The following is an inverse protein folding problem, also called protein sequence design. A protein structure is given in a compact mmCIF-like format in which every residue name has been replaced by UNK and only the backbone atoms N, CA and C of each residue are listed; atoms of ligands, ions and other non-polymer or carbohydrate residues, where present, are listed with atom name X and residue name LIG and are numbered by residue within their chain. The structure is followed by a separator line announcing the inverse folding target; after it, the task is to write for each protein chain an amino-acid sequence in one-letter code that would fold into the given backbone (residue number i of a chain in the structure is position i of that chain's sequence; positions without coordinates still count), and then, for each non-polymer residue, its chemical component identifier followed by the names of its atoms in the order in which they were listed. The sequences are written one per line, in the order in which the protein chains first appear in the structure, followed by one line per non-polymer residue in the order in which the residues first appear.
data_IF_513776796098
#
_entry.id   IF_513776796098
#
_cell.length_a   1.000
_cell.length_b   1.000
_cell.length_c   1.000
_cell.angle_alpha   90.00
_cell.angle_beta   90.00
_cell.angle_gamma   90.00
#
_symmetry.space_group_name_H-M   'P 1'
#
loop_
_entity.id
_entity.type
_entity.pdbx_description
1 polymer ?
#
# COMPACT_ATOMS: atom_id res chain seq x y z
N UNK A 1 1.08 5.89 13.83
CA UNK A 1 0.72 5.90 12.42
C UNK A 1 0.35 6.87 11.53
N UNK A 2 0.74 7.31 10.65
CA UNK A 2 0.33 8.28 9.88
C UNK A 2 -0.93 8.24 9.34
N UNK A 3 -2.27 9.07 9.77
CA UNK A 3 -3.44 8.09 9.83
C UNK A 3 -4.35 7.53 8.80
N UNK A 4 -3.51 7.50 7.44
CA UNK A 4 -4.26 6.83 6.53
C UNK A 4 -3.78 5.98 5.72
N UNK A 5 -1.86 5.63 5.88
CA UNK A 5 -1.55 4.44 5.55
C UNK A 5 -1.22 3.64 6.29
N UNK A 6 -1.22 1.78 5.26
CA UNK A 6 -1.94 0.95 6.17
C UNK A 6 -0.57 -0.21 5.69
N UNK A 7 -0.22 -0.96 7.03
CA UNK A 7 0.40 -2.23 6.06
C UNK A 7 -0.36 -3.57 6.18
N UNK A 8 0.02 -4.63 5.23
CA UNK A 8 -0.71 -6.02 5.47
C UNK A 8 1.03 -6.81 5.40
N UNK A 9 0.46 -7.71 6.07
CA UNK A 9 1.87 -8.52 6.73
C UNK A 9 1.44 -9.70 6.25
N UNK A 10 2.48 -10.37 5.58
CA UNK A 10 2.17 -11.97 5.01
C UNK A 10 3.64 -12.51 5.68
N UNK A 11 3.35 -13.75 5.40
CA UNK A 11 4.53 -14.66 5.75
C UNK A 11 4.57 -15.34 4.40
N UNK A 12 5.42 -15.15 3.28
CA UNK A 12 5.84 -16.30 2.86
C UNK A 12 7.01 -17.70 2.78
N UNK A 13 6.69 -18.63 3.08
CA UNK A 13 7.42 -19.74 3.37
C UNK A 13 8.28 -18.88 4.78
N UNK A 14 9.61 -18.70 4.34
CA UNK A 14 10.41 -18.04 5.39
C UNK A 14 10.87 -16.42 5.07
N UNK A 15 9.98 -15.73 4.25
CA UNK A 15 10.39 -14.33 3.61
C UNK A 15 9.00 -13.78 4.38
N UNK A 16 9.63 -12.73 5.56
CA UNK A 16 8.44 -12.14 6.27
C UNK A 16 7.95 -10.99 4.95
N UNK A 17 6.63 -10.66 4.45
CA UNK A 17 6.35 -9.57 3.28
C UNK A 17 5.91 -8.44 3.84
N UNK A 18 5.82 -7.24 3.49
CA UNK A 18 4.63 -6.40 3.72
C UNK A 18 4.27 -5.49 2.99
N UNK A 19 3.29 -5.56 2.66
CA UNK A 19 2.75 -4.68 1.34
C UNK A 19 2.12 -3.32 2.06
N UNK A 20 2.34 -2.38 1.59
CA UNK A 20 1.67 -0.69 1.92
C UNK A 20 0.45 -0.51 1.30
N UNK A 21 -0.81 -0.36 1.63
CA UNK A 21 -1.79 -0.04 1.40
C UNK A 21 -2.30 1.40 2.10
N UNK A 22 -3.29 2.03 0.83
CA UNK A 22 -4.39 3.27 1.36
C UNK A 22 -5.68 3.30 1.20
N UNK A 23 -6.66 3.02 2.21
CA UNK A 23 -8.26 3.10 1.50
C UNK A 23 -8.50 4.72 1.30
N UNK A 24 -8.59 4.56 -0.45
CA UNK A 24 -9.10 5.53 -0.80
C UNK A 24 -10.73 5.86 -1.02
N UNK A 25 -11.23 6.64 -1.14
CA UNK A 25 -12.66 6.94 -1.45
C UNK A 25 -13.62 6.41 -2.26
N UNK A 26 -14.59 5.66 -2.09
CA UNK A 26 -15.29 4.63 -3.13
C UNK A 26 -15.22 3.23 -2.36
N UNK A 27 -14.59 3.26 -1.04
CA UNK A 27 -14.37 1.77 -0.83
C UNK A 27 -12.81 1.06 -1.65
N UNK A 28 -12.12 1.82 -2.12
CA UNK A 28 -10.71 1.33 -2.69
C UNK A 28 -9.91 0.90 -2.19
N UNK A 29 -9.14 0.00 -1.83
CA UNK A 29 -8.08 -0.42 -1.36
C UNK A 29 -6.77 -0.11 -2.60
N UNK A 30 -5.46 0.82 -2.04
CA UNK A 30 -4.32 0.78 -3.17
C UNK A 30 -3.62 0.59 -2.41
N UNK A 31 -2.94 -0.12 -3.07
CA UNK A 31 -1.39 -1.23 -2.48
C UNK A 31 -0.56 0.42 -3.37
N UNK A 32 0.45 0.65 -2.41
CA UNK A 32 1.35 1.45 -2.75
C UNK A 32 3.10 1.04 -2.98
N UNK A 33 3.32 -0.09 -2.01
CA UNK A 33 4.49 -0.74 -2.19
C UNK A 33 4.63 -1.87 -1.48
N UNK A 34 5.70 -2.90 -1.69
CA UNK A 34 5.63 -3.92 -0.97
C UNK A 34 7.35 -4.30 -0.76
N UNK A 35 7.79 -4.36 0.43
CA UNK A 35 9.07 -5.32 0.77
C UNK A 35 8.77 -6.02 1.49
N UNK A 36 10.45 -6.80 1.53
CA UNK A 36 10.81 -7.82 2.80
C UNK A 36 11.45 -7.33 3.70
N UNK A 37 10.87 -7.71 5.40
CA UNK A 37 11.09 -6.98 6.58
C UNK A 37 12.35 -7.68 6.54
N UNK A 38 13.69 -7.32 6.58
CA UNK A 38 14.89 -7.75 6.47
C UNK A 38 15.80 -7.10 8.17
N UNK A 39 14.65 -5.78 8.84
CA UNK A 39 15.26 -5.39 10.15
C UNK A 39 13.97 -4.74 10.77
N UNK A 40 14.18 -4.41 12.25
CA UNK A 40 12.84 -4.11 12.93
C UNK A 40 12.43 -3.26 12.80
N UNK A 41 12.84 -2.07 12.17
CA UNK A 41 12.88 -0.96 11.77
C UNK A 41 13.14 -0.21 10.30
N UNK A 42 12.30 -0.24 9.63
CA UNK A 42 12.69 -0.10 7.86
C UNK A 42 12.01 1.55 7.85
N UNK A 43 12.64 2.51 8.13
CA UNK A 43 12.24 3.82 7.86
C UNK A 43 12.76 4.35 6.42
N UNK A 44 13.34 3.60 5.84
CA UNK A 44 13.36 3.71 4.42
C UNK A 44 12.25 3.29 3.29
N UNK A 45 11.47 2.48 3.89
CA UNK A 45 10.20 1.56 3.33
C UNK A 45 8.99 2.51 3.71
N UNK A 46 8.42 3.07 5.02
CA UNK A 46 8.31 3.99 5.22
C UNK A 46 7.99 5.10 4.58
N UNK A 47 9.32 5.71 4.40
CA UNK A 47 8.99 7.01 3.71
C UNK A 47 9.46 6.46 2.05
N UNK A 48 9.30 5.36 1.52
CA UNK A 48 8.98 4.99 0.45
C UNK A 48 7.54 4.61 -0.43
N UNK A 49 6.76 3.92 0.79
CA UNK A 49 5.45 4.47 0.72
C UNK A 49 4.80 5.36 0.96
N UNK A 50 5.43 6.45 1.74
CA UNK A 50 4.94 8.03 2.00
C UNK A 50 4.55 8.56 0.65
N UNK A 51 6.03 8.64 -0.16
CA UNK A 51 6.24 9.09 -1.12
C UNK A 51 4.99 8.50 -2.43
N UNK A 52 4.83 7.26 -2.68
CA UNK A 52 4.14 6.49 -3.35
C UNK A 52 2.82 7.38 -3.05
N UNK A 53 2.37 7.23 -1.94
CA UNK A 53 0.73 7.79 -0.91
C UNK A 53 0.29 9.01 -2.12
N UNK A 54 1.37 9.85 -1.82
CA UNK A 54 1.44 11.13 -2.00
C UNK A 54 1.49 11.41 -3.71
N UNK A 55 1.94 10.86 -4.48
CA UNK A 55 1.90 10.62 -5.88
C UNK A 55 0.51 9.79 -6.03
N UNK A 56 0.27 9.02 -5.79
CA UNK A 56 -1.01 8.32 -5.78
C UNK A 56 -2.06 9.52 -5.63
N UNK A 57 -1.88 10.30 -4.73
CA UNK A 57 -3.16 10.82 -4.66
C UNK A 57 -3.57 11.91 -5.34
N UNK A 58 -2.41 12.69 -5.75
CA UNK A 58 -1.76 13.76 -6.72
C UNK A 58 -2.40 13.57 -7.92
N UNK A 59 -2.34 12.12 -8.45
CA UNK A 59 -2.24 11.71 -9.60
C UNK A 59 -4.31 11.61 -10.27
N UNK A 60 -4.66 11.29 -8.91
CA UNK A 60 -6.32 10.83 -8.51
C UNK A 60 -6.33 9.58 -9.17
N UNK A 61 -5.57 8.60 -9.38
CA UNK A 61 -6.01 6.96 -10.30
C UNK A 61 -7.40 6.89 -9.76
N UNK A 62 -8.03 6.43 -11.29
CA UNK A 62 -9.42 5.84 -10.98
C UNK A 62 -9.00 4.51 -11.45
N UNK A 63 -10.22 3.66 -11.06
CA UNK A 63 -10.13 2.31 -11.37
C UNK A 63 -11.34 2.28 -12.52
N UNK A 64 -11.31 2.30 -13.89
CA UNK A 64 -12.38 2.14 -14.68
C UNK A 64 -13.21 1.34 -13.79
N UNK A 65 -14.62 1.10 -13.91
CA UNK A 65 -15.83 0.34 -12.95
C UNK A 65 -16.19 -0.51 -14.26
N UNK A 66 -15.18 -1.16 -15.16
CA UNK A 66 -15.95 -1.98 -15.79
C UNK A 66 -16.53 -3.15 -15.30
N UNK A 67 -17.60 -2.90 -15.07
CA UNK A 67 -18.60 -4.15 -15.36
C UNK A 67 -18.61 -5.12 -14.14
N UNK A 68 -19.05 -5.05 -13.05
CA UNK A 68 -19.08 -6.32 -12.47
C UNK A 68 -20.21 -6.84 -13.22
N UNK A 69 -19.57 -7.97 -13.70
CA UNK A 69 -20.21 -9.23 -13.93
C UNK A 69 -21.27 -9.99 -13.37
N UNK A 70 -22.47 -9.92 -13.18
CA UNK A 70 -23.50 -10.36 -12.35
C UNK A 70 -23.69 -11.21 -13.44
#
# INVERSE_FOLDING_TARGET
MDGKLRELRFHLDELVMRITYWIAPGRRIVLLTVFSKTRAREDREIERARRAMRRCIALAHTVDEGEEAV
#
